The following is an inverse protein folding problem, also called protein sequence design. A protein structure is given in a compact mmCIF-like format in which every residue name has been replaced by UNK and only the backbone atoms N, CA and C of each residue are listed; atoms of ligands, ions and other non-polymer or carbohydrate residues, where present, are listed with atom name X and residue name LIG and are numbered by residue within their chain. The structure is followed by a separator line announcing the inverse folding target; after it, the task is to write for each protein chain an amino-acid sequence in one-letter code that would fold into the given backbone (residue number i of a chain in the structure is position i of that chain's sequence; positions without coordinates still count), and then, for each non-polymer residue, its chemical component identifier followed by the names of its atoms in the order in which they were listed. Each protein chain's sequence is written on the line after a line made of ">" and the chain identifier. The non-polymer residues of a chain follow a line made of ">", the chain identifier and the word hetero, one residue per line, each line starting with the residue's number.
data_IF_884790565166
#
_entry.id   IF_884790565166
#
_cell.length_a   1.000
_cell.length_b   1.000
_cell.length_c   1.000
_cell.angle_alpha   90.00
_cell.angle_beta   90.00
_cell.angle_gamma   90.00
#
_symmetry.space_group_name_H-M   'P 1'
#
loop_
_entity.id
_entity.type
_entity.pdbx_description
1 polymer ?
#
# COMPACT_ATOMS: atom_id res chain seq x y z
N UNK A 1 1.31 -11.75 -52.05
CA UNK A 1 0.81 -12.65 -50.62
C UNK A 1 1.88 -13.48 -49.69
N UNK A 2 3.06 -12.76 -49.09
CA UNK A 2 4.00 -13.92 -48.22
C UNK A 2 3.75 -13.52 -47.07
N UNK A 3 3.33 -14.27 -45.98
CA UNK A 3 3.10 -14.54 -44.45
C UNK A 3 4.12 -13.67 -43.99
N UNK A 4 3.35 -12.73 -42.65
CA UNK A 4 3.72 -12.34 -41.46
C UNK A 4 4.67 -14.10 -40.46
N UNK A 5 6.25 -13.40 -40.36
CA UNK A 5 6.14 -13.96 -38.85
C UNK A 5 7.32 -13.18 -38.23
N UNK A 6 6.24 -12.42 -37.23
CA UNK A 6 7.34 -11.55 -36.52
C UNK A 6 7.39 -12.65 -34.74
N UNK A 7 9.18 -12.35 -34.16
CA UNK A 7 9.37 -13.07 -33.11
C UNK A 7 8.54 -13.12 -31.71
N UNK A 8 7.78 -13.98 -31.31
CA UNK A 8 7.32 -13.63 -30.07
C UNK A 8 8.13 -13.98 -29.29
N UNK A 9 8.38 -12.70 -28.15
CA UNK A 9 9.15 -12.56 -26.77
C UNK A 9 8.57 -13.63 -26.18
N UNK A 10 9.23 -14.55 -25.60
CA UNK A 10 8.35 -15.17 -24.77
C UNK A 10 8.05 -14.43 -23.44
N UNK A 11 7.13 -14.64 -22.73
CA UNK A 11 6.84 -14.63 -21.56
C UNK A 11 7.60 -15.44 -20.05
N UNK A 12 8.19 -14.18 -19.41
CA UNK A 12 8.82 -14.48 -18.14
C UNK A 12 7.88 -15.74 -17.68
N UNK A 13 8.48 -16.51 -17.22
CA UNK A 13 7.98 -17.62 -16.72
C UNK A 13 8.33 -17.38 -15.29
N UNK A 14 7.57 -17.36 -14.08
CA UNK A 14 8.14 -17.65 -12.85
C UNK A 14 9.17 -18.66 -12.28
N UNK A 15 10.14 -18.46 -11.35
CA UNK A 15 10.97 -19.50 -11.52
C UNK A 15 10.31 -20.22 -10.28
N UNK A 16 10.92 -21.49 -10.52
CA UNK A 16 10.37 -22.09 -9.23
C UNK A 16 11.60 -22.89 -8.76
N UNK A 17 11.68 -23.41 -7.53
CA UNK A 17 12.72 -24.18 -7.23
C UNK A 17 13.20 -25.30 -7.56
N UNK A 18 14.21 -25.60 -6.97
CA UNK A 18 14.19 -27.48 -7.88
C UNK A 18 13.11 -28.83 -7.11
N UNK A 19 12.57 -28.07 -6.71
CA UNK A 19 11.33 -29.07 -6.06
C UNK A 19 9.93 -28.26 -6.52
N UNK A 20 10.15 -28.02 -7.48
CA UNK A 20 8.76 -27.54 -8.15
C UNK A 20 8.11 -26.36 -7.02
N UNK A 21 8.33 -25.84 -6.43
CA UNK A 21 7.83 -24.94 -5.53
C UNK A 21 7.76 -23.56 -6.15
N UNK A 22 6.98 -22.75 -6.07
CA UNK A 22 7.19 -21.45 -6.81
C UNK A 22 8.07 -20.49 -5.45
N UNK A 23 9.37 -19.99 -5.82
CA UNK A 23 9.74 -19.35 -5.41
C UNK A 23 9.11 -18.48 -4.74
N UNK A 24 9.09 -18.28 -3.28
CA UNK A 24 8.44 -17.14 -2.31
C UNK A 24 8.98 -15.92 -2.60
N UNK A 25 7.57 -15.04 -3.34
CA UNK A 25 8.58 -13.56 -3.68
C UNK A 25 9.15 -12.85 -2.53
N UNK A 26 10.38 -12.27 -2.80
CA UNK A 26 11.27 -11.69 -1.77
C UNK A 26 9.89 -10.67 -0.99
N UNK A 27 9.65 -10.37 0.16
CA UNK A 27 8.84 -9.46 0.48
C UNK A 27 9.51 -8.38 1.10
N UNK A 28 8.96 -6.89 0.76
CA UNK A 28 9.70 -5.82 0.95
C UNK A 28 9.53 -5.16 2.83
N UNK A 29 8.15 -6.56 3.45
CA UNK A 29 8.11 -6.29 5.20
C UNK A 29 7.99 -7.30 5.52
N UNK A 30 8.52 -7.16 7.23
CA UNK A 30 8.94 -8.49 8.30
C UNK A 30 7.90 -8.70 9.60
N UNK A 31 6.96 -9.47 9.51
CA UNK A 31 6.10 -9.83 9.95
C UNK A 31 6.21 -9.93 11.49
N UNK A 32 7.18 -8.61 12.53
CA UNK A 32 6.96 -9.03 13.92
C UNK A 32 5.81 -9.36 14.87
N UNK A 33 5.73 -10.39 15.29
CA UNK A 33 4.46 -10.36 16.48
C UNK A 33 4.94 -9.66 17.60
N UNK A 34 3.90 -8.50 17.69
CA UNK A 34 3.98 -7.83 18.55
C UNK A 34 2.50 -8.17 19.52
N UNK A 35 2.60 -7.47 21.10
CA UNK A 35 1.33 -7.91 21.96
C UNK A 35 0.41 -6.75 21.15
N UNK A 36 -0.62 -7.04 20.81
CA UNK A 36 -1.74 -6.20 20.94
C UNK A 36 -2.61 -5.34 22.50
N UNK A 37 -2.31 -3.97 22.67
CA UNK A 37 -2.66 -3.51 23.46
C UNK A 37 -4.00 -3.69 23.75
N UNK A 38 -4.85 -3.94 25.34
CA UNK A 38 -6.16 -3.92 25.66
C UNK A 38 -6.95 -2.36 24.69
N UNK A 39 -5.91 -1.46 24.57
CA UNK A 39 -6.97 -0.55 23.98
C UNK A 39 -6.79 -0.24 22.47
N UNK A 40 -6.09 -0.63 21.45
CA UNK A 40 -6.12 -1.56 20.38
C UNK A 40 -7.18 -2.66 20.12
N UNK A 41 -6.89 -3.60 21.37
CA UNK A 41 -8.57 -4.41 21.25
C UNK A 41 -9.85 -3.97 21.15
N UNK A 42 -9.79 -2.88 21.94
CA UNK A 42 -10.84 -2.29 22.34
C UNK A 42 -11.29 -1.71 20.87
N UNK A 43 -10.15 -0.58 20.14
CA UNK A 43 -10.65 -0.10 18.48
C UNK A 43 -10.87 -1.11 17.91
N UNK A 44 -10.50 -2.52 17.57
CA UNK A 44 -10.71 -3.49 16.56
C UNK A 44 -12.31 -3.75 17.01
N UNK A 45 -13.09 -3.79 18.25
CA UNK A 45 -14.17 -3.86 18.25
C UNK A 45 -15.49 -3.35 18.07
N UNK A 46 -14.81 -2.09 18.75
CA UNK A 46 -15.88 -0.51 18.21
C UNK A 46 -15.15 -0.27 16.88
N UNK A 47 -14.59 0.00 16.33
CA UNK A 47 -14.26 0.76 15.03
C UNK A 47 -14.11 -0.24 13.81
N UNK A 48 -13.76 -0.83 14.22
CA UNK A 48 -13.28 -2.07 13.08
C UNK A 48 -14.26 -2.55 11.88
N UNK A 49 -15.98 -2.46 12.65
CA UNK A 49 -16.55 -2.92 11.50
C UNK A 49 -16.77 -2.01 10.37
N UNK A 50 -16.55 -0.76 10.98
CA UNK A 50 -16.91 0.44 10.01
C UNK A 50 -15.62 0.92 9.47
N UNK A 51 -14.52 0.37 9.60
CA UNK A 51 -13.36 1.26 9.55
C UNK A 51 -12.32 0.23 8.30
N UNK A 52 -12.48 -1.38 8.46
CA UNK A 52 -11.83 -2.28 8.14
C UNK A 52 -12.42 -2.45 6.98
N UNK A 53 -11.90 -2.64 5.09
CA UNK A 53 -12.03 -3.11 4.43
C UNK A 53 -11.77 -4.81 4.38
N UNK A 54 -12.55 -5.59 4.15
CA UNK A 54 -12.05 -6.59 4.05
C UNK A 54 -11.53 -7.21 2.45
N UNK A 55 -10.18 -7.73 2.71
CA UNK A 55 -9.83 -8.23 0.96
C UNK A 55 -10.29 -8.79 0.11
N UNK A 56 -10.42 -8.03 -0.82
CA UNK A 56 -11.38 -9.49 -2.24
C UNK A 56 -10.40 -9.14 -3.11
N UNK A 57 -10.46 -10.54 -3.65
CA UNK A 57 -9.68 -10.08 -5.70
C UNK A 57 -11.20 -9.79 -6.43
N UNK A 58 -11.13 -8.28 -6.15
CA UNK A 58 -12.34 -7.37 -7.01
C UNK A 58 -12.13 -6.20 -6.75
N UNK A 59 -12.64 -5.24 -7.66
CA UNK A 59 -12.35 -3.67 -7.38
C UNK A 59 -13.19 -3.56 -6.33
N UNK A 60 -12.26 -2.41 -5.78
CA UNK A 60 -13.23 -1.79 -4.89
C UNK A 60 -14.37 -0.38 -5.28
N UNK A 61 -15.26 -0.63 -4.63
CA UNK A 61 -16.23 0.98 -4.86
C UNK A 61 -15.96 2.19 -3.77
N UNK A 62 -15.46 2.89 -4.07
CA UNK A 62 -14.83 3.94 -3.33
C UNK A 62 -15.91 4.31 -2.56
N UNK A 63 -16.77 4.91 -3.43
CA UNK A 63 -17.97 5.60 -3.07
C UNK A 63 -18.71 4.84 -2.16
N UNK A 64 -18.63 3.49 -2.05
CA UNK A 64 -19.59 2.53 -0.95
C UNK A 64 -18.69 2.35 0.20
N UNK A 65 -17.78 2.65 0.05
CA UNK A 65 -16.63 2.00 1.38
C UNK A 65 -16.43 3.46 2.37
N UNK A 66 -16.33 4.50 1.31
CA UNK A 66 -16.31 5.84 2.24
C UNK A 66 -18.10 6.55 2.70
N UNK A 67 -19.28 5.92 1.79
CA UNK A 67 -20.18 6.24 2.00
C UNK A 67 -20.25 7.85 1.27
N UNK A 68 -19.42 8.46 0.45
CA UNK A 68 -19.24 9.68 -0.04
C UNK A 68 -18.50 9.73 -1.59
N UNK A 69 -18.32 10.48 -2.39
CA UNK A 69 -17.52 10.95 -3.00
C UNK A 69 -16.63 12.04 -2.83
N UNK A 70 -15.22 11.42 -3.09
CA UNK A 70 -14.22 12.56 -2.36
C UNK A 70 -13.03 11.74 -3.49
N UNK A 71 -11.99 12.75 -3.49
CA UNK A 71 -10.84 12.21 -3.74
C UNK A 71 -10.00 11.34 -2.58
N UNK A 72 -9.48 10.10 -3.59
CA UNK A 72 -8.80 8.98 -3.10
C UNK A 72 -7.37 8.85 -2.81
N UNK A 73 -6.87 9.22 -1.41
CA UNK A 73 -5.58 8.63 -1.40
C UNK A 73 -5.23 7.47 -0.63
N UNK A 74 -4.15 6.72 -1.50
CA UNK A 74 -3.19 5.55 -0.87
C UNK A 74 -2.41 5.85 0.20
N UNK A 75 -2.12 5.04 1.64
CA UNK A 75 -1.22 4.68 2.01
C UNK A 75 -0.65 3.70 2.29
N UNK A 76 0.44 3.53 1.65
CA UNK A 76 0.81 2.17 2.21
C UNK A 76 1.93 1.99 3.29
N UNK A 77 1.87 0.78 4.33
CA UNK A 77 2.64 1.20 5.45
C UNK A 77 2.69 1.94 6.13
N UNK A 78 1.26 2.64 6.96
CA UNK A 78 1.39 3.56 7.61
C UNK A 78 1.82 3.16 9.17
N UNK A 79 2.20 1.92 9.54
CA UNK A 79 2.71 1.76 10.62
C UNK A 79 1.87 2.07 11.82
N UNK A 80 2.27 3.02 13.18
CA UNK A 80 1.20 3.21 13.65
C UNK A 80 0.49 4.19 13.86
N UNK A 81 0.36 4.70 12.36
CA UNK A 81 -1.10 5.29 11.94
C UNK A 81 -0.78 7.33 12.56
N UNK A 82 -0.10 7.30 13.10
CA UNK A 82 0.21 8.90 13.91
C UNK A 82 0.01 10.40 12.68
N UNK A 83 1.01 10.05 11.74
CA UNK A 83 1.17 10.41 10.44
C UNK A 83 -0.64 10.57 9.67
N UNK A 84 -0.71 9.31 9.44
CA UNK A 84 -1.88 9.23 8.38
C UNK A 84 -3.67 9.80 9.28
N UNK A 85 -3.47 9.58 10.91
CA UNK A 85 -4.95 10.25 11.78
C UNK A 85 -4.02 12.21 11.58
N UNK A 86 -3.21 12.36 11.54
CA UNK A 86 -2.56 14.02 11.42
C UNK A 86 -2.93 14.47 9.80
N UNK A 87 -2.93 13.99 8.97
CA UNK A 87 -3.09 14.21 7.60
C UNK A 87 -4.10 14.01 7.40
N UNK A 88 -5.02 12.81 7.75
CA UNK A 88 -6.82 12.44 7.24
C UNK A 88 -7.32 13.86 8.07
N UNK A 89 -6.53 14.12 9.06
CA UNK A 89 -7.60 15.43 10.36
C UNK A 89 -7.47 16.73 9.77
N UNK A 90 -6.50 16.99 8.87
CA UNK A 90 -6.28 18.35 7.86
C UNK A 90 -6.56 18.13 6.64
N UNK A 91 -6.97 17.11 5.78
CA UNK A 91 -7.61 17.09 4.38
C UNK A 91 -9.51 16.45 4.83
N UNK A 92 -9.79 16.58 5.79
CA UNK A 92 -11.55 16.03 5.87
C UNK A 92 -12.11 15.84 4.13
N UNK A 93 -11.69 16.83 3.58
CA UNK A 93 -12.35 16.46 1.93
C UNK A 93 -11.90 15.54 0.97
N UNK A 94 -10.56 14.85 1.66
CA UNK A 94 -9.94 13.81 0.87
C UNK A 94 -10.56 12.23 1.62
N UNK A 95 -10.49 11.47 1.09
CA UNK A 95 -10.65 9.83 1.67
C UNK A 95 -9.27 9.19 1.65
N UNK A 96 -8.78 8.40 2.66
CA UNK A 96 -7.73 7.65 3.01
C UNK A 96 -8.19 6.24 3.44
N UNK A 97 -6.87 5.32 1.66
CA UNK A 97 -7.11 3.87 1.99
C UNK A 97 -5.79 3.50 2.07
N UNK A 98 -6.01 3.21 3.33
CA UNK A 98 -4.76 2.82 4.18
C UNK A 98 -4.33 1.26 4.43
N UNK A 99 -3.46 0.63 4.04
CA UNK A 99 -2.71 -0.66 3.79
C UNK A 99 -1.65 -0.62 4.97
N UNK A 100 -2.13 -1.65 5.85
CA UNK A 100 -0.92 -1.82 6.59
C UNK A 100 -1.52 -3.59 6.74
N UNK A 101 0.21 -4.34 7.33
CA UNK A 101 0.05 -5.93 7.66
C UNK A 101 -0.14 -5.90 8.78
N UNK A 102 0.71 -5.17 9.64
CA UNK A 102 1.01 -5.14 11.10
C UNK A 102 -0.26 -5.29 12.22
N UNK A 103 -0.85 -5.83 12.39
CA UNK A 103 -2.04 -5.86 13.09
C UNK A 103 -2.02 -4.61 14.99
N UNK A 104 -1.16 -4.57 15.33
CA UNK A 104 -0.81 -3.70 16.67
C UNK A 104 -0.98 -2.15 16.09
N UNK A 105 -0.17 -1.95 14.20
CA UNK A 105 -0.04 -0.37 13.63
C UNK A 105 -2.00 -0.43 13.38
N UNK A 106 -2.72 -1.41 12.79
CA UNK A 106 -4.09 -1.41 12.75
C UNK A 106 -4.74 -0.68 13.85
N UNK A 107 -4.77 -1.39 15.07
CA UNK A 107 -5.32 -0.93 16.36
C UNK A 107 -4.68 -0.09 16.47
N UNK A 108 -3.51 0.64 16.12
CA UNK A 108 -3.38 2.15 17.07
C UNK A 108 -3.79 3.18 15.87
N UNK A 109 -3.96 2.74 14.68
CA UNK A 109 -4.86 4.25 13.72
C UNK A 109 -6.65 3.59 13.90
N UNK A 110 -6.46 2.89 14.39
CA UNK A 110 -8.62 2.35 14.71
C UNK A 110 -8.41 2.91 15.84
N UNK A 111 -7.40 3.21 17.35
CA UNK A 111 -7.82 4.06 18.40
C UNK A 111 -7.77 5.63 17.81
N UNK A 112 -7.01 6.02 17.06
CA UNK A 112 -6.77 7.41 16.44
C UNK A 112 -7.94 7.99 15.66
N UNK A 113 -8.39 7.41 15.66
CA UNK A 113 -9.86 7.63 14.24
C UNK A 113 -10.95 7.46 15.63
N UNK A 114 -10.92 6.74 16.53
CA UNK A 114 -12.13 6.87 17.43
C UNK A 114 -12.22 8.09 18.51
N UNK A 115 -10.38 8.15 18.83
CA UNK A 115 -9.92 9.56 19.60
C UNK A 115 -10.19 10.90 18.43
N UNK A 116 -10.03 11.16 17.76
CA UNK A 116 -10.10 12.07 16.52
C UNK A 116 -11.75 12.39 15.93
N UNK A 117 -12.52 11.23 16.15
CA UNK A 117 -13.46 11.20 15.06
C UNK A 117 -13.54 11.28 13.42
N UNK A 118 -12.09 10.63 13.56
CA UNK A 118 -12.22 10.98 11.74
C UNK A 118 -13.06 9.86 10.56
N UNK A 119 -13.98 10.25 9.98
CA UNK A 119 -14.91 9.84 9.68
C UNK A 119 -13.80 9.12 8.01
N UNK A 120 -13.41 9.68 7.11
CA UNK A 120 -12.74 9.78 6.00
C UNK A 120 -11.44 8.85 5.78
N UNK A 121 -11.06 7.67 6.81
CA UNK A 121 -10.09 6.47 6.52
C UNK A 121 -10.99 5.60 6.70
N UNK A 122 -10.08 4.65 5.50
CA UNK A 122 -10.50 2.95 5.71
C UNK A 122 -9.44 2.67 5.76
N UNK A 123 -9.44 0.94 6.52
CA UNK A 123 -7.80 0.36 6.57
C UNK A 123 -8.05 -0.68 5.76
N UNK A 124 -7.37 -1.21 4.85
CA UNK A 124 -7.06 -2.71 4.17
C UNK A 124 -5.89 -3.03 5.13
N UNK A 125 -6.19 -4.50 5.87
CA UNK A 125 -5.24 -5.09 6.27
C UNK A 125 -4.63 -6.18 5.80
N UNK A 126 -3.85 -5.91 4.96
CA UNK A 126 -3.34 -6.54 3.84
C UNK A 126 -2.02 -6.54 2.89
N UNK A 127 -1.44 -7.24 2.50
CA UNK A 127 -0.04 -6.95 1.13
C UNK A 127 -1.02 -6.02 0.52
N UNK A 128 -0.20 -4.83 0.54
CA UNK A 128 -0.42 -3.68 -0.51
C UNK A 128 -0.36 -3.91 -2.03
N UNK A 129 0.81 -5.00 -2.30
CA UNK A 129 0.78 -5.18 -4.09
C UNK A 129 -0.23 -6.12 -4.40
N UNK A 130 -0.82 -6.61 -3.42
CA UNK A 130 -1.98 -7.83 -3.72
C UNK A 130 -3.42 -6.55 -4.26
N UNK A 131 -3.79 -5.68 -3.16
CA UNK A 131 -4.22 -4.79 -3.19
C UNK A 131 -4.22 -3.72 -4.47
N UNK A 132 -3.20 -3.55 -4.88
CA UNK A 132 -3.13 -2.31 -5.78
C UNK A 132 -3.50 -3.55 -7.31
N UNK A 133 -3.11 -4.28 -7.09
CA UNK A 133 -3.01 -5.34 -8.18
C UNK A 133 -4.98 -6.25 -8.35
N UNK A 134 -5.37 -6.52 -7.24
CA UNK A 134 -6.86 -6.64 -7.81
C UNK A 134 -8.28 -6.02 -6.84
N UNK A 135 -7.72 -4.65 -6.13
CA UNK A 135 -8.96 -3.93 -5.61
C UNK A 135 -8.93 -2.69 -6.12
N UNK A 136 -7.56 -1.86 -6.49
CA UNK A 136 -7.49 -0.63 -7.18
C UNK A 136 -7.78 -0.71 -8.47
N UNK A 137 -9.15 0.37 -9.04
CA UNK A 137 -9.08 0.40 -10.45
C UNK A 137 -8.20 1.57 -11.00
N UNK A 138 -7.86 1.07 -12.22
CA UNK A 138 -6.85 2.28 -13.25
C UNK A 138 -7.42 3.19 -13.03
N UNK A 139 -6.40 4.53 -12.76
CA UNK A 139 -6.75 5.83 -12.73
C UNK A 139 -7.79 7.06 -11.65
N UNK A 140 -7.57 5.98 -10.98
CA UNK A 140 -8.90 6.21 -10.14
C UNK A 140 -7.84 7.15 -9.12
N UNK A 141 -6.90 6.45 -8.29
CA UNK A 141 -6.22 7.64 -7.15
C UNK A 141 -5.95 8.39 -7.47
N UNK A 142 -6.28 9.80 -6.27
CA UNK A 142 -5.94 11.50 -6.53
C UNK A 142 -4.54 11.45 -5.99
N UNK A 143 -4.26 10.48 -5.66
CA UNK A 143 -2.47 10.00 -4.71
C UNK A 143 -2.20 9.19 -3.83
N UNK A 144 -0.52 8.66 -3.41
CA UNK A 144 -0.49 7.83 -2.56
C UNK A 144 0.93 8.56 -1.69
N UNK A 145 0.72 7.62 -0.95
CA UNK A 145 2.18 8.33 0.38
C UNK A 145 2.57 6.90 0.79
N UNK A 146 4.31 6.95 0.73
CA UNK A 146 4.74 5.98 1.05
C UNK A 146 5.87 6.47 1.92
N UNK A 147 5.41 6.68 3.82
CA UNK A 147 6.66 7.03 4.78
C UNK A 147 7.62 5.76 5.55
N UNK A 148 8.85 6.41 5.54
CA UNK A 148 9.36 5.73 6.36
C UNK A 148 9.29 4.29 5.58
N UNK A 149 9.37 3.64 4.69
CA UNK A 149 9.47 2.39 3.88
C UNK A 149 10.68 1.44 4.94
N UNK A 150 11.02 0.44 5.03
CA UNK A 150 11.97 -0.34 5.44
C UNK A 150 13.22 0.17 4.66
N UNK A 151 13.90 0.49 4.95
CA UNK A 151 15.61 1.53 4.50
C UNK A 151 16.35 0.05 3.76
N UNK A 152 16.38 -1.22 4.33
CA UNK A 152 17.07 -2.25 4.15
C UNK A 152 18.97 -2.07 4.00
N UNK A 153 19.49 -1.18 4.98
CA UNK A 153 20.89 -1.09 5.22
C UNK A 153 21.63 -1.60 4.13
N UNK A 154 21.77 -3.35 4.26
CA UNK A 154 22.79 -4.04 4.10
C UNK A 154 22.39 -4.11 2.31
N UNK A 155 23.53 -3.88 1.51
CA UNK A 155 23.34 -3.96 -0.23
C UNK A 155 22.79 -5.08 -0.39
N UNK A 156 23.33 -6.23 0.15
CA UNK A 156 22.44 -7.93 -0.28
C UNK A 156 20.81 -7.55 0.19
N UNK A 157 20.39 -6.88 0.31
CA UNK A 157 18.80 -6.73 1.01
C UNK A 157 18.19 -5.59 0.03
N UNK A 158 18.92 -5.00 -0.56
CA UNK A 158 18.70 -3.62 -1.44
C UNK A 158 16.90 -4.03 -2.36
N UNK A 159 17.14 -5.55 -2.50
CA UNK A 159 15.57 -6.18 -3.20
C UNK A 159 14.51 -6.50 -2.30
N UNK A 160 14.96 -6.10 -1.29
CA UNK A 160 13.70 -6.30 -0.06
C UNK A 160 13.13 -4.67 -0.49
N UNK A 161 13.68 -3.79 -0.70
CA UNK A 161 12.96 -2.31 -0.53
C UNK A 161 11.75 -2.37 -1.00
N UNK A 162 10.66 -1.47 -0.87
CA UNK A 162 9.41 -1.61 -1.19
C UNK A 162 9.33 -0.33 -2.30
N UNK A 163 10.26 0.57 -2.23
CA UNK A 163 10.53 1.55 -3.78
C UNK A 163 11.12 0.53 -4.87
N UNK A 164 10.48 0.02 -5.48
CA UNK A 164 10.88 -0.14 -6.63
C UNK A 164 10.14 0.22 -8.12
N UNK A 165 11.06 -0.11 -9.36
CA UNK A 165 10.32 -0.01 -10.45
C UNK A 165 8.68 -0.79 -10.83
N UNK A 166 8.80 -2.25 -10.49
CA UNK A 166 7.37 -3.01 -10.34
C UNK A 166 6.35 -2.40 -9.67
N UNK A 167 6.61 -2.00 -8.27
CA UNK A 167 5.58 -1.16 -7.34
C UNK A 167 5.02 -0.11 -8.16
N UNK A 168 5.98 0.65 -8.29
CA UNK A 168 5.84 2.08 -9.01
C UNK A 168 4.82 1.95 -10.12
N UNK A 169 5.42 1.29 -11.15
CA UNK A 169 4.63 1.03 -12.40
C UNK A 169 2.80 0.75 -11.95
N UNK A 170 3.14 -0.39 -10.76
CA UNK A 170 1.97 -0.91 -10.32
C UNK A 170 0.69 0.62 -9.86
N UNK A 171 1.87 1.25 -9.29
CA UNK A 171 1.13 2.38 -8.33
C UNK A 171 0.51 3.58 -9.07
N UNK A 172 1.61 3.72 -10.59
CA UNK A 172 1.39 4.83 -11.58
C UNK A 172 0.16 4.57 -12.43
N UNK A 173 -0.13 3.60 -12.85
CA UNK A 173 -1.52 2.71 -13.64
C UNK A 173 -2.83 2.79 -12.73
N UNK A 174 -2.65 3.76 -11.24
CA UNK A 174 -4.09 3.82 -10.59
C UNK A 174 -3.78 4.87 -10.44
N UNK A 175 -2.78 5.71 -10.52
CA UNK A 175 -3.05 6.86 -10.63
C UNK A 175 -3.87 8.07 -11.47
N UNK A 176 -4.53 8.57 -11.06
CA UNK A 176 -4.96 9.83 -12.11
C UNK A 176 -4.06 10.56 -12.96
N UNK A 177 -4.18 11.10 -14.31
CA UNK A 177 -3.42 12.15 -14.77
C UNK A 177 -3.95 13.58 -13.73
N UNK A 178 -2.30 13.63 -13.30
CA UNK A 178 -2.47 15.10 -12.30
C UNK A 178 -2.11 14.69 -10.60
N UNK A 179 -1.83 13.07 -10.83
CA UNK A 179 -2.22 12.86 -9.10
C UNK A 179 -0.55 12.65 -8.62
N UNK A 180 -0.55 12.20 -7.11
CA UNK A 180 0.52 12.75 -6.98
C UNK A 180 1.05 11.26 -6.36
N UNK A 181 2.90 10.99 -6.38
CA UNK A 181 3.18 10.59 -5.62
C UNK A 181 4.25 10.82 -4.68
N UNK A 182 3.84 10.68 -3.11
CA UNK A 182 4.84 11.24 -1.94
C UNK A 182 5.35 10.32 -1.22
N UNK A 183 6.70 10.07 -1.37
CA UNK A 183 7.36 8.88 -0.51
C UNK A 183 8.60 9.98 0.26
N UNK A 184 8.58 9.51 1.51
CA UNK A 184 9.46 10.39 2.52
C UNK A 184 10.48 9.19 3.49
N UNK A 185 11.89 9.12 3.00
CA UNK A 185 12.68 8.24 4.35
C UNK A 185 13.93 9.24 4.78
N UNK A 186 14.45 8.70 5.82
CA UNK A 186 15.44 9.51 6.49
C UNK A 186 16.56 8.46 6.39
N UNK A 187 16.71 7.95 5.07
CA UNK A 187 18.04 7.20 4.95
C UNK A 187 18.38 7.32 3.34
N UNK A 188 19.49 8.47 3.07
CA UNK A 188 20.03 9.10 2.29
C UNK A 188 20.03 7.92 0.70
N UNK A 189 20.84 7.04 1.06
CA UNK A 189 21.16 5.59 0.35
C UNK A 189 19.81 5.33 -0.46
N UNK A 190 18.66 5.80 0.25
CA UNK A 190 17.61 4.97 -0.58
C UNK A 190 16.62 6.01 -0.84
N UNK A 191 17.21 7.28 -0.31
CA UNK A 191 16.27 8.33 -0.77
C UNK A 191 17.03 8.66 -2.86
N UNK A 192 17.93 8.03 -2.33
CA UNK A 192 18.82 7.98 -4.13
C UNK A 192 18.02 7.26 -4.76
N UNK A 193 17.70 6.34 -4.18
CA UNK A 193 17.29 5.01 -5.06
C UNK A 193 16.02 5.32 -5.30
N UNK A 194 14.95 6.02 -4.51
CA UNK A 194 13.76 6.48 -5.07
C UNK A 194 13.86 7.53 -5.84
N UNK A 195 14.81 8.56 -6.22
CA UNK A 195 14.59 9.54 -6.96
C UNK A 195 15.04 8.64 -8.34
N UNK A 196 16.11 7.48 -8.56
CA UNK A 196 15.95 6.63 -9.54
C UNK A 196 14.96 6.33 -9.95
N UNK A 197 14.19 5.72 -9.20
CA UNK A 197 12.70 4.64 -9.46
C UNK A 197 11.56 5.90 -10.24
N UNK A 198 11.69 6.59 -9.75
CA UNK A 198 10.95 7.86 -9.96
C UNK A 198 11.22 8.95 -11.49
N UNK A 199 12.21 8.84 -11.47
CA UNK A 199 12.37 9.40 -12.91
C UNK A 199 13.23 8.62 -14.05
N UNK A 200 12.54 7.23 -13.87
CA UNK A 200 12.55 6.10 -15.01
C UNK A 200 11.80 6.10 -15.74
#
# INVERSE_FOLDING_TARGET
>A
MSENDAPQNPAEQPSTTADGWPKRAIRSFVRRTGRTTAGQARAFETQGPSVLLPYQAAPLDYKAAFGRDAPVILEIGFGMGEATAHIAALMPEKNFLCCEVHTPGVGALLKRIEEQKLTNIRILQHDAVEAIDHMLPPDTLDGAHIFFPDPWHKTKHNKRRLIQSPLIARLAARLKPGAYLHAATDWQPYAEQILEVFSA
#
